data_IF_154671107467
#
_entry.id   IF_154671107467
#
_cell.length_a   1.000
_cell.length_b   1.000
_cell.length_c   1.000
_cell.angle_alpha   90.00
_cell.angle_beta   90.00
_cell.angle_gamma   90.00
#
_symmetry.space_group_name_H-M   'P 1'
#
loop_
_entity.id
_entity.type
_entity.pdbx_description
1 polymer ?
#
# COMPACT_ATOMS: atom_id res chain seq x y z
N UNK A 1 -22.12 7.20 4.65
CA UNK A 1 -21.52 7.10 6.59
C UNK A 1 -20.37 6.83 5.97
N UNK A 2 -19.39 8.07 6.06
CA UNK A 2 -17.99 8.28 6.59
C UNK A 2 -17.12 9.14 6.98
N UNK A 3 -17.69 9.73 7.70
CA UNK A 3 -17.42 11.16 8.60
C UNK A 3 -16.78 10.74 9.64
N UNK A 4 -17.39 9.46 10.32
CA UNK A 4 -16.84 9.32 11.58
C UNK A 4 -15.45 8.97 12.06
N UNK A 5 -14.82 8.16 11.12
CA UNK A 5 -13.69 7.29 11.16
C UNK A 5 -12.47 8.45 11.13
N UNK A 6 -12.82 9.55 10.46
CA UNK A 6 -11.60 10.59 10.33
C UNK A 6 -11.68 11.22 11.56
N UNK A 7 -12.70 11.87 12.60
CA UNK A 7 -12.44 12.63 13.73
C UNK A 7 -12.12 11.94 14.63
N UNK A 8 -12.01 10.55 14.86
CA UNK A 8 -11.93 9.77 15.95
C UNK A 8 -10.04 9.20 16.08
N UNK A 9 -9.07 9.28 15.04
CA UNK A 9 -8.15 8.47 14.84
C UNK A 9 -6.91 9.52 15.42
N UNK A 10 -7.51 10.79 14.69
CA UNK A 10 -6.12 11.55 15.17
C UNK A 10 -5.70 12.12 16.36
N UNK A 11 -6.59 12.42 17.35
CA UNK A 11 -6.09 12.47 18.70
C UNK A 11 -5.96 11.43 19.39
N UNK A 12 -5.57 10.21 19.42
CA UNK A 12 -4.98 8.63 20.07
C UNK A 12 -3.93 8.29 19.17
N UNK A 13 -3.40 8.98 18.20
CA UNK A 13 -2.08 8.48 17.62
C UNK A 13 -2.19 7.07 16.74
N UNK A 14 -3.85 7.05 16.63
CA UNK A 14 -3.97 5.54 15.89
C UNK A 14 -4.50 5.99 13.99
N UNK A 15 -4.08 5.36 13.43
CA UNK A 15 -3.81 5.16 11.87
C UNK A 15 -4.63 4.10 11.19
N UNK A 16 -5.54 4.16 10.75
CA UNK A 16 -6.47 3.37 9.88
C UNK A 16 -5.22 3.19 8.42
N UNK A 17 -5.81 1.65 8.27
CA UNK A 17 -5.04 0.77 7.06
C UNK A 17 -6.39 0.79 6.14
N UNK A 18 -6.22 1.56 4.52
CA UNK A 18 -7.23 1.36 4.07
C UNK A 18 -7.12 0.70 2.98
N UNK A 19 -8.36 -0.23 2.27
CA UNK A 19 -7.89 -0.86 1.19
C UNK A 19 -9.07 -0.47 -0.06
N UNK A 20 -8.70 -0.46 -1.05
CA UNK A 20 -9.30 -0.14 -2.09
C UNK A 20 -9.51 -1.84 -2.89
N UNK A 21 -10.27 -2.11 -3.75
CA UNK A 21 -10.23 -3.35 -4.28
C UNK A 21 -11.93 -3.30 -4.94
N UNK A 22 -12.23 -3.52 -6.18
CA UNK A 22 -13.87 -3.73 -6.61
C UNK A 22 -14.58 -2.47 -6.93
N UNK A 23 -13.77 -1.24 -6.65
CA UNK A 23 -14.60 -0.19 -6.72
C UNK A 23 -14.61 0.54 -5.47
N UNK A 24 -14.42 -0.31 -4.20
CA UNK A 24 -14.78 0.05 -2.90
C UNK A 24 -13.96 -0.01 -1.82
N UNK A 25 -14.02 1.16 -1.39
CA UNK A 25 -13.18 1.40 -0.32
C UNK A 25 -13.40 1.10 0.92
N UNK A 26 -12.27 0.21 2.02
CA UNK A 26 -12.98 0.11 3.06
C UNK A 26 -12.06 0.36 4.72
N UNK A 27 -12.20 -0.40 5.50
CA UNK A 27 -11.34 -0.10 6.47
C UNK A 27 -10.31 -1.24 6.69
N UNK A 28 -9.34 -1.78 6.44
CA UNK A 28 -8.98 -3.36 6.08
C UNK A 28 -8.19 -3.25 7.76
N UNK A 29 -7.51 -2.38 8.55
CA UNK A 29 -6.86 -2.19 10.23
C UNK A 29 -6.69 -0.89 10.43
N UNK A 30 -6.73 -1.25 11.98
CA UNK A 30 -6.22 0.41 12.89
C UNK A 30 -4.99 -0.23 13.34
N UNK A 31 -4.00 0.50 12.82
CA UNK A 31 -2.73 0.01 13.67
C UNK A 31 -1.97 1.61 14.70
N UNK A 32 -1.79 1.49 15.95
CA UNK A 32 -0.98 2.56 16.50
C UNK A 32 0.21 3.38 16.20
N UNK A 33 0.52 4.42 15.99
CA UNK A 33 1.75 4.76 15.27
C UNK A 33 2.20 4.51 13.83
N UNK A 34 2.85 5.38 13.64
CA UNK A 34 3.50 5.50 11.98
C UNK A 34 4.27 4.02 11.62
N UNK A 35 5.09 3.67 11.97
CA UNK A 35 5.61 2.40 11.98
C UNK A 35 4.79 1.17 11.96
N UNK A 36 4.31 0.99 12.98
CA UNK A 36 3.26 -0.42 12.70
C UNK A 36 2.37 -0.42 11.68
N UNK A 37 1.54 1.27 11.53
CA UNK A 37 0.88 1.18 10.13
C UNK A 37 1.15 0.59 9.02
N UNK A 38 2.86 1.18 8.52
CA UNK A 38 3.58 0.85 7.60
C UNK A 38 3.83 -0.65 7.05
N UNK A 39 4.18 -0.87 8.49
CA UNK A 39 4.25 -2.76 8.43
C UNK A 39 3.30 -3.55 8.19
N UNK A 40 1.94 -2.87 8.56
CA UNK A 40 0.39 -3.80 8.69
C UNK A 40 -0.21 -3.22 7.06
N UNK A 41 0.32 -2.47 6.72
CA UNK A 41 -0.05 -2.26 4.70
C UNK A 41 1.16 -3.24 4.04
N UNK A 42 2.26 -3.28 4.41
CA UNK A 42 2.85 -4.52 3.51
C UNK A 42 2.72 -5.46 3.73
N UNK A 43 2.05 -5.72 5.05
CA UNK A 43 1.60 -7.67 5.02
C UNK A 43 0.82 -7.53 4.45
N UNK A 44 -0.75 -6.85 4.74
CA UNK A 44 -1.63 -6.92 4.13
C UNK A 44 -1.88 -6.92 2.60
N UNK A 45 -0.55 -6.54 2.07
CA UNK A 45 -0.70 -6.51 0.68
C UNK A 45 0.38 -7.74 -0.03
N UNK A 46 0.97 -8.43 0.75
CA UNK A 46 1.96 -9.71 0.54
C UNK A 46 1.06 -10.22 0.73
N UNK A 47 0.12 -10.82 1.65
CA UNK A 47 -0.61 -11.59 2.14
C UNK A 47 -1.98 -11.74 1.45
N UNK A 48 -2.88 -10.78 0.59
CA UNK A 48 -3.76 -10.53 -0.40
C UNK A 48 -2.54 -11.46 -1.71
N UNK A 49 -1.18 -10.72 -1.64
CA UNK A 49 -0.92 -11.46 -3.14
C UNK A 49 -0.68 -12.88 -3.24
N UNK A 50 -0.12 -13.12 -1.92
CA UNK A 50 0.07 -15.06 -1.45
C UNK A 50 -1.06 -15.80 -1.94
N UNK A 51 -2.14 -15.25 -1.22
CA UNK A 51 -3.54 -16.06 -1.26
C UNK A 51 -3.97 -16.01 -2.78
N UNK A 52 -3.84 -14.40 -3.90
CA UNK A 52 -4.43 -15.14 -5.23
C UNK A 52 -3.67 -14.98 -6.39
N UNK A 53 -2.22 -14.74 -6.30
CA UNK A 53 -1.39 -15.37 -7.14
C UNK A 53 -0.07 -16.00 -6.79
N UNK A 54 -0.19 -16.98 -7.92
CA UNK A 54 1.33 -18.15 -7.96
C UNK A 54 2.36 -17.55 -8.08
N UNK A 55 2.79 -16.22 -9.14
CA UNK A 55 3.43 -15.53 -9.39
C UNK A 55 3.68 -14.42 -9.62
N UNK A 56 4.17 -13.49 -9.69
CA UNK A 56 4.61 -12.01 -9.62
C UNK A 56 4.78 -11.47 -10.94
N UNK A 57 5.50 -12.13 -11.82
CA UNK A 57 5.82 -12.33 -13.13
C UNK A 57 5.12 -10.97 -14.22
N UNK A 58 3.73 -10.97 -13.90
CA UNK A 58 2.59 -10.78 -14.53
C UNK A 58 1.63 -9.58 -13.73
N UNK A 59 2.45 -8.80 -12.29
CA UNK A 59 2.34 -7.84 -12.20
C UNK A 59 3.51 -6.96 -12.06
N UNK A 60 2.61 -5.19 -11.92
CA UNK A 60 3.33 -4.13 -12.07
C UNK A 60 2.78 -4.00 -10.25
N UNK A 61 4.02 -3.92 -9.66
CA UNK A 61 3.50 -3.52 -8.17
C UNK A 61 4.55 -1.98 -7.96
N UNK A 62 3.89 -1.09 -7.06
CA UNK A 62 3.91 0.30 -6.98
C UNK A 62 3.89 0.58 -5.49
N UNK A 63 4.78 1.51 -5.14
CA UNK A 63 4.57 2.11 -3.92
C UNK A 63 4.59 3.61 -3.68
N UNK A 64 3.39 4.10 -3.86
CA UNK A 64 2.90 5.50 -3.31
C UNK A 64 3.66 6.53 -2.09
N UNK A 65 4.21 7.08 -2.36
CA UNK A 65 4.96 8.35 -1.01
C UNK A 65 4.32 9.80 -1.71
N UNK A 66 3.97 10.85 -0.44
CA UNK A 66 3.80 12.17 -0.42
C UNK A 66 4.69 12.92 -0.61
N UNK A 67 5.35 13.55 0.51
CA UNK A 67 6.10 14.71 -0.12
C UNK A 67 7.17 13.99 0.45
N UNK A 68 7.52 13.16 1.41
CA UNK A 68 9.20 12.77 2.44
C UNK A 68 9.27 11.04 1.03
N UNK A 69 10.34 11.46 0.24
CA UNK A 69 11.09 10.00 -0.70
C UNK A 69 11.72 9.22 0.15
N UNK A 70 11.84 9.36 1.68
CA UNK A 70 12.56 8.59 2.43
C UNK A 70 11.78 7.48 2.97
N UNK A 71 10.07 8.50 3.78
CA UNK A 71 9.06 7.79 4.11
C UNK A 71 8.60 6.55 2.86
N UNK A 72 8.63 7.01 1.78
CA UNK A 72 8.29 5.99 0.85
C UNK A 72 9.26 4.63 0.64
N UNK A 73 10.88 5.23 0.88
CA UNK A 73 12.09 4.15 0.67
C UNK A 73 11.67 2.98 2.23
N UNK A 74 11.48 3.59 2.96
CA UNK A 74 10.88 2.90 4.59
C UNK A 74 9.68 1.44 4.00
N UNK A 75 8.30 2.53 3.52
CA UNK A 75 7.78 1.73 2.45
C UNK A 75 8.10 0.73 1.83
N UNK A 76 9.10 0.53 0.92
CA UNK A 76 9.53 -0.30 -0.19
C UNK A 76 10.13 -1.32 0.35
N UNK A 77 11.05 -0.85 1.74
CA UNK A 77 11.75 -2.06 1.83
C UNK A 77 10.72 -3.22 2.60
N UNK A 78 9.61 -2.48 3.37
CA UNK A 78 8.85 -3.29 4.64
C UNK A 78 8.25 -3.86 3.14
N UNK A 79 7.53 -3.56 2.24
CA UNK A 79 6.77 -4.61 1.27
C UNK A 79 8.13 -5.62 0.55
N UNK A 80 8.94 -5.18 0.23
CA UNK A 80 10.29 -5.98 -0.34
C UNK A 80 10.35 -7.33 0.68
N UNK A 81 10.80 -6.98 1.75
CA UNK A 81 10.74 -8.19 3.07
C UNK A 81 9.42 -8.48 2.91
N UNK A 82 8.27 -7.99 3.17
CA UNK A 82 6.97 -9.16 3.05
C UNK A 82 6.76 -9.84 1.86
N UNK A 83 6.93 -9.40 0.47
CA UNK A 83 7.08 -10.29 -0.30
C UNK A 83 8.06 -11.68 -0.39
N UNK A 84 9.16 -11.46 0.18
CA UNK A 84 10.09 -12.89 0.41
C UNK A 84 9.73 -13.23 1.51
N UNK A 85 8.95 -12.76 2.36
CA UNK A 85 8.27 -13.90 3.49
C UNK A 85 7.19 -14.49 3.03
N UNK A 86 6.91 -13.49 1.98
CA UNK A 86 5.39 -14.71 1.75
C UNK A 86 5.97 -15.67 0.52
N UNK A 87 7.06 -15.82 0.40
CA UNK A 87 7.63 -16.52 -0.65
C UNK A 87 7.84 -16.28 -2.14
N UNK A 88 7.61 -15.42 -2.46
CA UNK A 88 7.73 -14.12 -3.59
C UNK A 88 9.92 -13.77 -3.72
N UNK A 89 10.29 -14.80 -4.43
CA UNK A 89 11.71 -14.55 -3.95
C UNK A 89 12.31 -13.62 -5.42
N UNK A 90 11.35 -13.82 -6.58
CA UNK A 90 11.05 -13.34 -7.53
C UNK A 90 10.47 -12.64 -8.06
N UNK A 91 9.86 -12.16 -6.84
CA UNK A 91 8.94 -10.68 -7.56
C UNK A 91 9.56 -9.60 -8.05
N UNK A 92 8.97 -9.09 -9.08
CA UNK A 92 9.50 -7.65 -9.71
C UNK A 92 9.61 -7.00 -8.34
N UNK A 93 10.54 -5.71 -9.23
CA UNK A 93 11.02 -4.55 -8.40
C UNK A 93 9.99 -3.42 -8.41
N UNK A 94 9.44 -3.35 -7.07
CA UNK A 94 8.11 -2.37 -7.18
C UNK A 94 8.75 -0.86 -7.58
N UNK A 95 7.95 -0.32 -8.16
CA UNK A 95 8.30 1.19 -8.27
C UNK A 95 7.95 2.38 -7.02
N UNK A 96 8.81 2.58 -7.29
CA UNK A 96 8.63 3.88 -5.89
C UNK A 96 7.79 5.26 -6.55
N UNK A 97 6.80 5.32 -6.73
CA UNK A 97 5.90 6.68 -7.06
C UNK A 97 5.68 7.74 -6.38
N UNK A 98 5.77 9.48 -6.62
CA UNK A 98 5.08 10.00 -6.05
C UNK A 98 3.84 10.52 -6.67
N UNK A 99 3.10 10.39 -4.97
CA UNK A 99 1.21 10.67 -4.92
C UNK A 99 1.17 12.38 -5.41
N UNK A 100 0.40 12.82 -6.65
CA UNK A 100 0.51 14.00 -6.64
C UNK A 100 -0.57 14.73 -5.98
N UNK A 101 0.18 16.05 -5.64
CA UNK A 101 -0.68 16.94 -4.81
C UNK A 101 -2.56 16.47 -4.62
N UNK A 102 -3.23 16.34 -5.96
CA UNK A 102 -4.42 16.58 -6.10
C UNK A 102 -4.91 15.44 -5.22
N UNK A 103 -4.30 13.98 -4.64
CA UNK A 103 -4.79 13.45 -4.26
C UNK A 103 -4.34 13.83 -2.49
N UNK A 104 -2.98 14.54 -2.56
CA UNK A 104 -2.42 14.79 -1.09
C UNK A 104 -3.74 16.04 -0.10
N UNK A 105 -4.30 16.37 -1.15
CA UNK A 105 -4.75 17.69 -0.73
C UNK A 105 -5.25 17.70 0.52
N UNK A 106 -6.36 16.20 0.42
CA UNK A 106 -7.69 15.83 1.73
C UNK A 106 -6.88 14.70 2.60
N UNK A 107 -5.45 14.13 2.72
CA UNK A 107 -5.23 13.02 3.37
C UNK A 107 -3.74 13.80 3.76
N UNK A 108 -2.86 14.92 3.92
CA UNK A 108 -2.11 15.39 4.39
C UNK A 108 -0.71 15.09 4.52
N UNK A 109 0.86 15.47 4.47
CA UNK A 109 2.06 14.96 4.04
C UNK A 109 2.15 13.71 4.13
N UNK A 110 1.69 13.05 4.69
CA UNK A 110 2.01 11.06 5.50
C UNK A 110 1.11 10.29 4.35
N UNK A 111 0.91 10.75 3.16
CA UNK A 111 0.09 9.88 2.45
C UNK A 111 1.31 8.52 1.71
N UNK A 112 1.04 7.52 2.20
CA UNK A 112 1.74 5.98 1.23
C UNK A 112 0.75 4.87 1.63
N UNK A 113 0.93 4.91 0.04
CA UNK A 113 0.24 3.39 -0.10
C UNK A 113 1.22 2.33 -1.44
N UNK A 114 0.16 1.12 -0.96
CA UNK A 114 0.90 0.05 -1.99
C UNK A 114 0.24 -0.32 -2.96
N UNK A 115 0.48 -0.24 -4.24
CA UNK A 115 -0.84 -0.83 -5.40
C UNK A 115 0.01 -1.97 -6.11
N UNK A 116 -0.74 -2.69 -7.32
CA UNK A 116 -0.33 -3.82 -7.64
C UNK A 116 -1.47 -4.00 -8.55
N UNK A 117 -1.46 -4.19 -9.55
CA UNK A 117 -2.51 -4.30 -10.96
C UNK A 117 -1.77 -5.75 -11.70
N UNK A 118 -2.75 -6.50 -11.96
CA UNK A 118 -2.29 -7.64 -13.02
C UNK A 118 -2.11 -7.07 -14.66
N UNK A 119 -0.99 -7.24 -15.13
CA UNK A 119 -0.86 -6.93 -16.40
C UNK A 119 -2.02 -8.34 -17.33
N UNK A 120 -2.56 -7.66 -18.00
CA UNK A 120 -3.26 -8.54 -19.58
C UNK A 120 -2.13 -8.56 -20.19
N UNK A 121 -2.25 -9.86 -20.70
CA UNK A 121 -1.53 -10.40 -21.79
C UNK A 121 -1.76 -9.86 -23.13
N UNK A 122 -2.52 -9.19 -23.45
CA UNK A 122 -3.07 -8.20 -24.70
C UNK A 122 -2.15 -7.57 -25.15
N UNK A 123 -0.95 -7.04 -24.38
CA UNK A 123 -0.03 -5.56 -24.64
C UNK A 123 0.93 -5.83 -25.57
N UNK A 124 1.31 -6.83 -26.19
CA UNK A 124 2.44 -7.03 -26.95
C UNK A 124 1.90 -7.97 -27.74
N UNK A 125 0.70 -7.35 -28.77
CA UNK A 125 -0.05 -7.49 -29.70
C UNK A 125 -0.30 -6.54 -31.06
#
# INVERSE_FOLDING_TARGET
MGGLVKLAAVGLGIKPVILFKEGVISLSAIARGRKKSLLELARQAAAFLKKNAERLDGYSLQVGYGLSREDGEEVLNAFRTALKSAGFQNAPEPELVQIGTMVGAHNGSYLMGIAFLKRDSAADS
#
